data_IF_232160127458
#
_entry.id   IF_232160127458
#
_cell.length_a   1.000
_cell.length_b   1.000
_cell.length_c   1.000
_cell.angle_alpha   90.00
_cell.angle_beta   90.00
_cell.angle_gamma   90.00
#
_symmetry.space_group_name_H-M   'P 1'
#
loop_
_entity.id
_entity.type
_entity.pdbx_description
1 polymer ?
#
# COMPACT_ATOMS: atom_id res chain seq x y z
N UNK A 1 -17.42 -4.43 -8.80
CA UNK A 1 -17.26 -4.27 -7.00
C UNK A 1 -15.94 -3.66 -6.80
N UNK A 2 -15.85 -3.03 -5.49
CA UNK A 2 -14.40 -2.19 -5.49
C UNK A 2 -13.46 -3.00 -5.20
N UNK A 3 -12.36 -3.17 -5.25
CA UNK A 3 -11.60 -3.70 -5.22
C UNK A 3 -10.19 -2.80 -3.89
N UNK A 4 -9.61 -3.60 -2.75
CA UNK A 4 -8.98 -3.19 -2.01
C UNK A 4 -7.52 -3.34 -1.43
N UNK A 5 -6.19 -2.49 -1.29
CA UNK A 5 -4.96 -3.44 -1.72
C UNK A 5 -5.05 -2.73 -0.13
N UNK A 6 -4.67 -3.15 0.49
CA UNK A 6 -3.82 -3.50 2.00
C UNK A 6 -3.10 -3.68 2.22
N UNK A 7 -1.80 -3.24 2.45
CA UNK A 7 -1.07 -3.05 3.15
C UNK A 7 -0.68 -2.54 4.74
N UNK A 8 -0.22 -3.91 5.55
CA UNK A 8 0.31 -3.31 6.78
C UNK A 8 1.68 -3.92 6.87
N UNK A 9 3.19 -2.26 7.15
CA UNK A 9 3.58 -2.09 7.02
C UNK A 9 4.40 -1.50 8.40
N UNK A 10 5.69 -2.78 8.71
CA UNK A 10 6.77 -2.12 9.39
C UNK A 10 8.10 -1.71 9.06
N UNK A 11 7.81 -0.49 9.37
CA UNK A 11 8.98 0.37 8.92
C UNK A 11 10.68 0.53 9.76
N UNK A 12 11.47 -0.38 9.44
CA UNK A 12 12.56 -0.50 10.13
C UNK A 12 13.95 0.35 9.52
N UNK A 13 13.83 0.50 8.45
CA UNK A 13 14.58 1.46 8.12
C UNK A 13 14.00 2.57 7.13
N UNK A 14 13.96 3.86 7.51
CA UNK A 14 13.52 5.01 6.63
C UNK A 14 14.66 5.77 5.79
N UNK A 15 14.79 5.43 4.78
CA UNK A 15 15.82 5.85 3.39
C UNK A 15 15.47 6.83 2.90
N UNK A 16 16.12 7.51 2.13
CA UNK A 16 15.28 8.18 0.80
C UNK A 16 14.77 7.98 0.16
N UNK A 17 15.44 6.75 -0.53
CA UNK A 17 14.72 5.51 -1.54
C UNK A 17 13.32 5.34 -0.94
N UNK A 18 12.88 4.78 0.18
CA UNK A 18 11.94 4.90 0.44
C UNK A 18 10.84 5.91 0.77
N UNK A 19 11.01 6.96 0.61
CA UNK A 19 10.31 8.28 0.34
C UNK A 19 10.04 8.45 -0.93
N UNK A 20 10.74 8.47 -2.08
CA UNK A 20 10.93 8.46 -3.64
C UNK A 20 9.81 7.32 -3.77
N UNK A 21 9.89 5.88 -3.17
CA UNK A 21 9.09 4.96 -3.65
C UNK A 21 7.75 5.14 -3.16
N UNK A 22 7.43 6.06 -1.71
CA UNK A 22 6.06 6.17 -1.50
C UNK A 22 5.22 7.57 -1.62
N UNK A 23 6.46 8.29 -2.93
CA UNK A 23 5.58 9.63 -3.38
C UNK A 23 5.43 8.91 -4.96
N UNK A 24 6.37 7.97 -5.89
CA UNK A 24 6.00 7.22 -7.31
C UNK A 24 4.80 6.53 -7.05
N UNK A 25 5.41 5.59 -5.76
CA UNK A 25 3.65 4.79 -5.75
C UNK A 25 2.12 5.38 -5.43
N UNK A 26 2.26 6.94 -4.94
CA UNK A 26 1.26 7.07 -4.65
C UNK A 26 0.79 7.61 -6.25
N UNK A 27 1.18 8.48 -6.70
CA UNK A 27 1.26 8.77 -8.02
C UNK A 27 0.80 7.81 -9.08
N UNK A 28 1.28 6.31 -9.18
CA UNK A 28 0.98 5.25 -10.01
C UNK A 28 -0.45 4.92 -9.72
N UNK A 29 -0.43 4.73 -8.16
CA UNK A 29 -1.95 3.90 -7.86
C UNK A 29 -3.03 5.11 -8.24
N UNK A 30 -2.65 6.45 -7.69
CA UNK A 30 -3.89 7.66 -8.89
C UNK A 30 -3.72 7.24 -10.20
N UNK A 31 -2.88 7.31 -11.13
CA UNK A 31 -2.98 7.19 -12.36
C UNK A 31 -3.52 5.74 -13.12
N UNK A 32 -3.47 4.73 -12.12
CA UNK A 32 -4.37 3.33 -12.18
C UNK A 32 -6.07 3.46 -11.71
N UNK A 33 -6.24 4.72 -11.42
CA UNK A 33 -7.54 4.99 -10.58
C UNK A 33 -8.32 4.34 -9.11
N UNK A 34 -6.71 4.41 -8.32
CA UNK A 34 -6.48 3.67 -7.42
C UNK A 34 -6.82 5.31 -6.18
N UNK A 35 -7.10 5.55 -5.27
CA UNK A 35 -7.48 6.30 -4.45
C UNK A 35 -7.42 5.38 -2.61
N UNK A 36 -6.85 6.62 -2.04
CA UNK A 36 -6.33 5.74 -0.71
C UNK A 36 -7.57 6.54 0.22
N UNK A 37 -7.83 5.37 0.84
CA UNK A 37 -8.85 5.13 2.23
C UNK A 37 -8.29 5.76 3.52
N UNK A 38 -7.09 5.12 3.50
CA UNK A 38 -6.34 5.40 4.89
C UNK A 38 -4.61 5.44 4.38
N UNK A 39 -3.57 5.67 5.16
CA UNK A 39 -2.75 5.50 4.89
C UNK A 39 -1.79 6.23 6.78
N UNK A 40 -1.13 5.25 7.59
CA UNK A 40 -0.67 5.68 8.37
C UNK A 40 -0.87 4.76 9.85
N UNK A 41 -0.27 5.12 10.85
CA UNK A 41 -0.24 3.79 12.11
C UNK A 41 -2.27 4.16 12.68
N UNK A 42 -2.76 3.32 13.22
CA UNK A 42 -3.82 3.35 13.66
C UNK A 42 -3.70 4.74 14.91
N UNK A 43 -4.92 5.42 14.91
CA UNK A 43 -4.81 6.50 15.32
C UNK A 43 -5.58 6.03 16.91
N UNK A 44 -6.27 4.90 16.91
CA UNK A 44 -7.20 4.24 18.49
C UNK A 44 -6.72 2.88 17.81
N UNK A 45 -6.58 2.01 18.96
CA UNK A 45 -6.31 0.42 18.83
C UNK A 45 -7.51 -0.06 19.83
N UNK A 46 -8.32 -0.33 19.66
CA UNK A 46 -9.29 -1.30 20.70
C UNK A 46 -9.31 -2.46 21.53
N UNK A 47 -8.57 -3.79 20.61
CA UNK A 47 -8.18 -4.97 20.64
C UNK A 47 -6.69 -5.43 19.65
N UNK A 48 -6.37 -6.33 20.36
CA UNK A 48 -5.00 -7.16 19.96
C UNK A 48 -3.78 -5.85 19.82
N UNK A 49 -2.82 -6.69 19.46
CA UNK A 49 -1.10 -5.72 19.31
C UNK A 49 -1.08 -6.16 17.97
N UNK A 50 -1.86 -6.18 16.71
CA UNK A 50 -0.64 -6.86 14.92
C UNK A 50 -0.61 -5.59 14.95
N UNK A 51 -1.58 -4.37 15.11
CA UNK A 51 -1.05 -2.66 14.68
C UNK A 51 -0.44 -1.69 15.52
N UNK A 52 0.22 -2.51 16.47
CA UNK A 52 1.17 -1.82 17.18
C UNK A 52 2.65 -1.51 16.20
N UNK A 53 3.19 -0.39 16.34
CA UNK A 53 4.22 -0.05 15.76
C UNK A 53 3.91 -0.07 13.87
N UNK A 54 2.93 -0.77 13.34
CA UNK A 54 2.85 -0.34 12.12
C UNK A 54 2.01 0.59 11.12
N UNK A 55 1.98 0.93 10.45
CA UNK A 55 1.30 1.94 9.42
C UNK A 55 0.49 0.86 8.57
N UNK A 56 -1.09 1.21 8.69
CA UNK A 56 -2.25 0.21 7.69
C UNK A 56 -2.59 1.78 6.47
N UNK A 57 -2.15 1.47 5.10
CA UNK A 57 -2.24 1.47 4.25
C UNK A 57 -3.35 0.71 3.34
N UNK A 58 -4.68 1.86 2.80
CA UNK A 58 -5.80 0.77 2.37
C UNK A 58 -6.07 1.82 0.96
N UNK A 59 -6.11 1.28 -0.15
CA UNK A 59 -6.19 2.06 -1.26
C UNK A 59 -7.42 0.97 -1.85
N UNK A 60 -8.28 1.84 -2.70
CA UNK A 60 -9.21 1.23 -3.27
C UNK A 60 -9.57 1.53 -4.32
N UNK A 61 -9.51 0.33 -5.57
CA UNK A 61 -9.43 0.84 -6.83
C UNK A 61 -11.04 0.13 -7.47
N UNK A 62 -11.30 0.98 -8.88
CA UNK A 62 -12.54 0.47 -9.07
C UNK A 62 -12.94 -0.68 -9.42
N UNK A 63 -11.68 -2.02 -9.83
CA UNK A 63 -12.44 -3.21 -10.12
C UNK A 63 -10.68 -4.00 -9.62
N UNK A 64 -10.59 -5.77 -9.76
CA UNK A 64 -9.75 -6.00 -9.85
C UNK A 64 -8.49 -5.86 -11.01
N UNK A 65 -8.79 -5.59 -11.89
CA UNK A 65 -8.27 -5.80 -13.26
C UNK A 65 -7.31 -4.60 -13.50
N UNK A 66 -7.85 -3.31 -12.86
CA UNK A 66 -7.01 -1.81 -12.06
C UNK A 66 -5.97 -2.25 -11.46
N UNK A 67 -5.91 -3.00 -10.02
CA UNK A 67 -5.24 -3.04 -9.62
C UNK A 67 -4.19 -4.23 -9.93
N UNK A 68 -4.77 -4.77 -10.57
CA UNK A 68 -3.63 -5.49 -11.68
C UNK A 68 -2.54 -5.26 -12.40
N UNK A 69 -3.28 -4.23 -13.41
CA UNK A 69 -2.68 -3.22 -14.19
C UNK A 69 -1.75 -2.31 -12.90
N UNK A 70 -1.73 -1.96 -12.51
CA UNK A 70 -1.12 -1.35 -11.25
C UNK A 70 0.05 -2.25 -10.88
N UNK A 71 -0.48 -2.72 -10.33
CA UNK A 71 0.91 -4.35 -9.77
C UNK A 71 1.68 -4.49 -10.78
N UNK A 72 1.38 -5.22 -11.68
CA UNK A 72 2.09 -5.55 -12.99
C UNK A 72 2.92 -4.48 -13.77
N UNK A 73 2.15 -2.99 -13.15
CA UNK A 73 2.66 -2.27 -14.29
C UNK A 73 4.20 -2.32 -14.75
N UNK A 74 4.86 -2.08 -15.62
CA UNK A 74 6.48 -1.79 -15.37
C UNK A 74 6.82 -0.90 -14.61
N UNK A 75 6.21 0.12 -15.14
CA UNK A 75 6.74 1.64 -13.88
C UNK A 75 6.36 1.32 -12.42
N UNK A 76 5.73 0.23 -11.72
CA UNK A 76 5.07 -0.20 -10.44
C UNK A 76 6.74 -1.08 -10.24
N UNK A 77 6.95 -2.05 -11.04
CA UNK A 77 8.16 -2.69 -10.99
C UNK A 77 9.09 -2.43 -10.73
N UNK A 78 9.59 -1.40 -11.85
CA UNK A 78 11.06 -0.13 -11.41
C UNK A 78 10.82 0.32 -10.68
N UNK A 79 10.21 0.97 -9.44
CA UNK A 79 10.21 1.27 -7.96
C UNK A 79 10.17 0.18 -6.77
N UNK A 80 9.82 -1.28 -7.02
CA UNK A 80 9.32 -1.78 -6.26
C UNK A 80 10.53 -2.53 -5.01
N UNK A 81 11.69 -2.30 -5.93
CA UNK A 81 13.06 -2.92 -4.92
C UNK A 81 13.60 -1.70 -4.41
N UNK A 82 12.81 -0.58 -4.53
CA UNK A 82 13.41 0.93 -3.66
C UNK A 82 13.06 0.81 -1.94
N UNK A 83 12.10 -0.33 -1.59
CA UNK A 83 11.41 -0.78 -0.14
C UNK A 83 12.17 -1.66 -0.09
N UNK A 84 12.91 -3.17 -0.76
CA UNK A 84 13.40 -4.10 -0.02
C UNK A 84 14.46 -3.10 1.12
N UNK A 85 14.34 -4.81 2.31
CA UNK A 85 15.16 -4.38 3.07
C UNK A 85 14.78 -2.67 4.29
N UNK A 86 14.07 -2.55 4.04
CA UNK A 86 13.24 -0.91 4.75
C UNK A 86 12.14 -1.39 5.15
N UNK A 87 11.66 -3.05 5.53
CA UNK A 87 10.92 -2.88 6.45
C UNK A 87 10.32 -4.52 6.38
N UNK A 88 9.30 -4.78 6.75
CA UNK A 88 8.11 -6.02 6.97
C UNK A 88 6.42 -5.31 6.03
N UNK A 89 6.61 -5.90 4.92
CA UNK A 89 5.48 -5.45 4.26
C UNK A 89 4.41 -6.49 3.97
N UNK A 90 3.37 -6.34 4.82
CA UNK A 90 2.21 -7.51 4.60
C UNK A 90 1.33 -6.98 3.55
N UNK A 91 1.25 -7.78 2.46
CA UNK A 91 0.36 -6.76 1.46
C UNK A 91 -1.18 -7.33 1.00
N UNK A 92 -1.85 -7.20 0.75
CA UNK A 92 -3.39 -8.30 -0.24
C UNK A 92 -4.22 -7.59 -0.61
N UNK A 93 -4.68 -8.50 -1.49
CA UNK A 93 -5.82 -7.68 -2.31
C UNK A 93 -7.39 -8.40 -1.49
N UNK A 94 -8.21 -7.63 -1.52
CA UNK A 94 -9.29 -7.74 -0.67
C UNK A 94 -10.43 -7.03 -1.43
N UNK A 95 -11.59 -8.14 -1.07
CA UNK A 95 -13.16 -7.84 -2.59
C UNK A 95 -13.79 -6.83 -1.13
N UNK A 96 -14.31 -5.84 -1.81
CA UNK A 96 -15.20 -4.92 -1.38
C UNK A 96 -16.38 -5.85 -1.22
N UNK A 97 -17.21 -5.32 0.17
CA UNK A 97 -18.51 -6.59 0.35
C UNK A 97 -19.19 -6.29 -0.72
N UNK A 98 -19.68 -5.16 -1.15
CA UNK A 98 -21.00 -4.63 -2.43
C UNK A 98 -20.10 -3.48 -3.21
#
# INVERSE_FOLDING_TARGET
MSVYLVSVCEITNMSNELKEYAQQSAELIKKFGGSYVTRGPASEVYEGEMLANKSVIITKFPDVESLHAFWESVEYSAIKPKREGTGIYNIGVFQGAE
#
